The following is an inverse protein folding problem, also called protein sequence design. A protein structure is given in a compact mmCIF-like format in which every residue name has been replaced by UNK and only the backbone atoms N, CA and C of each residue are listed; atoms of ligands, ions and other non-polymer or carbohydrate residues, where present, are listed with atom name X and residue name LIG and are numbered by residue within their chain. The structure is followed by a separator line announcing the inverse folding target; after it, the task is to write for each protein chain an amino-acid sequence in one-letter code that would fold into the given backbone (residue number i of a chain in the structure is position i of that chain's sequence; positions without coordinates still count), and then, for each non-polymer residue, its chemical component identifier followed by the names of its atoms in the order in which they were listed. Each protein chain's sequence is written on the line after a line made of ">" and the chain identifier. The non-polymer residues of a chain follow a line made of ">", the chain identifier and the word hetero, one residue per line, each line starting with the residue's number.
data_IF_321449027102
#
_entry.id   IF_321449027102
#
_cell.length_a   1.000
_cell.length_b   1.000
_cell.length_c   1.000
_cell.angle_alpha   90.00
_cell.angle_beta   90.00
_cell.angle_gamma   90.00
#
_symmetry.space_group_name_H-M   'P 1'
#
loop_
_entity.id
_entity.type
_entity.pdbx_description
1 polymer ?
#
# COMPACT_ATOMS: atom_id res chain seq x y z
N UNK A 1 6.12 7.29 -4.14
CA UNK A 1 6.69 6.02 -3.52
C UNK A 1 6.43 4.67 -5.35
N UNK A 2 7.59 3.64 -5.08
CA UNK A 2 7.70 2.71 -5.88
C UNK A 2 6.90 1.47 -5.22
N UNK A 3 5.97 0.63 -5.71
CA UNK A 3 5.27 -0.56 -5.68
C UNK A 3 5.18 -1.74 -6.40
N UNK A 4 5.37 -2.79 -5.42
CA UNK A 4 5.18 -3.57 -6.84
C UNK A 4 4.63 -4.98 -6.08
N UNK A 5 3.90 -5.40 -7.29
CA UNK A 5 2.79 -6.55 -7.19
C UNK A 5 3.30 -7.93 -6.36
N UNK A 6 2.69 -8.74 -5.47
CA UNK A 6 3.53 -9.40 -4.56
C UNK A 6 3.78 -10.84 -5.68
N UNK A 7 3.31 -11.01 -6.65
CA UNK A 7 2.94 -11.94 -7.64
C UNK A 7 4.46 -11.75 -8.40
N UNK A 8 5.07 -10.65 -8.53
CA UNK A 8 6.24 -10.24 -9.53
C UNK A 8 7.36 -11.51 -9.33
N UNK A 9 8.25 -11.99 -10.16
CA UNK A 9 9.41 -12.73 -9.71
C UNK A 9 10.56 -12.14 -9.05
N UNK A 10 10.74 -10.79 -9.39
CA UNK A 10 11.59 -9.73 -8.72
C UNK A 10 10.97 -10.14 -7.01
N UNK A 11 9.93 -10.73 -6.27
CA UNK A 11 9.33 -9.56 -5.11
C UNK A 11 10.36 -10.06 -4.14
N UNK A 12 11.57 -11.40 -4.07
CA UNK A 12 12.52 -11.17 -3.29
C UNK A 12 13.56 -10.33 -3.30
N UNK A 13 14.00 -9.73 -4.65
CA UNK A 13 15.06 -8.54 -4.40
C UNK A 13 14.51 -7.64 -4.33
N UNK A 14 13.28 -7.59 -4.58
CA UNK A 14 12.84 -6.28 -4.34
C UNK A 14 12.59 -6.10 -2.75
N UNK A 15 12.28 -6.79 -2.04
CA UNK A 15 12.04 -7.21 -0.83
C UNK A 15 14.00 -6.99 0.23
N UNK A 16 14.69 -7.23 -0.31
CA UNK A 16 16.08 -6.76 0.02
C UNK A 16 16.66 -5.31 -0.61
N UNK A 17 16.03 -4.81 -1.70
CA UNK A 17 16.75 -3.61 -2.36
C UNK A 17 17.28 -3.10 -1.62
N UNK A 18 16.81 -2.51 -0.40
CA UNK A 18 17.19 -1.44 0.82
C UNK A 18 18.20 -1.89 1.72
N UNK A 19 17.97 -3.49 2.07
CA UNK A 19 19.18 -3.73 2.76
C UNK A 19 20.76 -3.27 2.20
N UNK A 20 20.54 -3.12 0.85
CA UNK A 20 21.98 -2.64 0.19
C UNK A 20 21.34 -0.98 0.55
N UNK A 21 22.40 0.14 1.15
CA UNK A 21 22.22 1.31 1.20
C UNK A 21 22.92 2.04 -0.12
N UNK A 22 23.33 1.35 -0.92
CA UNK A 22 24.08 2.02 -2.11
C UNK A 22 22.75 1.87 -3.25
N UNK A 23 21.89 0.37 -3.31
CA UNK A 23 21.08 1.11 -4.05
C UNK A 23 20.18 1.75 -4.20
N UNK A 24 19.20 2.03 -3.20
CA UNK A 24 17.53 3.30 -3.34
C UNK A 24 17.70 4.09 -1.93
N UNK A 25 18.04 5.14 -2.28
CA UNK A 25 18.77 6.01 -1.13
C UNK A 25 17.16 7.26 -1.11
N UNK A 26 16.90 7.04 -1.73
CA UNK A 26 15.61 8.51 -2.10
C UNK A 26 14.26 8.09 -2.54
N UNK A 27 13.98 7.22 -2.51
CA UNK A 27 12.60 6.53 -2.61
C UNK A 27 12.18 5.60 -1.75
N UNK A 28 10.96 5.34 -1.30
CA UNK A 28 10.18 5.03 -0.69
C UNK A 28 9.59 3.68 -1.65
N UNK A 29 9.85 2.46 -0.66
CA UNK A 29 9.14 0.97 -1.26
C UNK A 29 8.08 0.01 -0.44
N UNK A 30 7.15 -0.31 -1.17
CA UNK A 30 6.05 -0.77 -0.84
C UNK A 30 5.56 -2.27 -1.26
N UNK A 31 4.99 -3.21 -0.90
CA UNK A 31 4.50 -4.15 -1.96
C UNK A 31 2.58 -4.32 -1.44
N UNK A 32 2.16 -4.44 -3.00
CA UNK A 32 0.81 -4.71 -3.33
C UNK A 32 1.08 -5.89 -2.52
N UNK A 33 -0.20 -6.35 -1.76
CA UNK A 33 -0.57 -7.58 -1.30
C UNK A 33 -1.95 -7.78 -1.16
N UNK A 34 -2.04 -9.38 -1.77
CA UNK A 34 -3.31 -9.76 -1.72
C UNK A 34 -3.63 -10.82 -1.19
N UNK A 35 -5.28 -11.15 -0.87
CA UNK A 35 -5.23 -11.75 -0.01
C UNK A 35 -4.95 -13.38 -0.20
N UNK A 36 -4.63 -13.87 -2.12
CA UNK A 36 -4.34 -15.61 -2.15
C UNK A 36 -2.90 -15.47 -1.14
N UNK A 37 -2.00 -14.22 -1.49
CA UNK A 37 -0.61 -14.25 -1.16
C UNK A 37 -0.89 -14.78 0.37
N UNK A 38 -1.66 -13.63 0.92
CA UNK A 38 -1.93 -14.14 2.81
C UNK A 38 -1.98 -15.45 2.94
N UNK A 39 -3.20 -15.96 2.30
CA UNK A 39 -3.63 -17.12 2.50
C UNK A 39 -2.80 -17.86 2.63
N UNK A 40 -1.62 -18.06 1.66
CA UNK A 40 -0.19 -18.85 1.63
C UNK A 40 0.47 -18.56 2.30
N UNK A 41 0.66 -17.39 2.84
CA UNK A 41 1.29 -16.95 4.55
C UNK A 41 0.98 -18.02 5.25
N UNK A 42 -0.38 -17.44 5.74
CA UNK A 42 -0.87 -18.18 7.01
C UNK A 42 -1.28 -19.60 6.91
N UNK A 43 -1.28 -20.25 5.49
CA UNK A 43 -1.67 -21.79 5.59
C UNK A 43 0.11 -22.55 5.27
N UNK A 44 1.64 -21.61 5.14
CA UNK A 44 2.15 -21.94 4.93
C UNK A 44 2.72 -22.85 3.35
N UNK A 45 2.29 -22.76 2.37
CA UNK A 45 1.83 -23.03 1.34
C UNK A 45 2.85 -22.19 0.30
N UNK A 46 2.92 -23.27 -0.59
CA UNK A 46 3.80 -22.22 -1.67
C UNK A 46 3.25 -21.03 -2.42
N UNK A 47 3.61 -20.59 -2.97
CA UNK A 47 3.13 -19.35 -3.66
C UNK A 47 3.69 -19.30 -5.12
N UNK A 48 3.05 -18.90 -6.44
CA UNK A 48 3.80 -18.56 -7.94
C UNK A 48 3.78 -16.92 -7.63
N UNK A 49 4.65 -17.27 -8.33
CA UNK A 49 5.44 -15.22 -8.75
C UNK A 49 5.21 -15.91 -9.60
N UNK A 50 5.17 -14.69 -11.09
CA UNK A 50 4.50 -14.66 -12.47
C UNK A 50 4.53 -13.39 -12.95
N UNK A 51 5.29 -13.40 -14.36
CA UNK A 51 4.98 -11.81 -14.40
C UNK A 51 5.26 -12.64 -16.34
N UNK A 52 3.91 -11.54 -17.47
CA UNK A 52 3.71 -12.09 -18.56
C UNK A 52 4.31 -10.75 -19.11
N UNK A 53 5.26 -10.56 -20.24
CA UNK A 53 5.63 -9.74 -20.72
C UNK A 53 4.91 -9.67 -22.38
N UNK A 54 3.39 -9.01 -22.34
CA UNK A 54 2.58 -9.17 -23.72
C UNK A 54 3.12 -8.86 -24.76
N UNK A 55 4.39 -8.10 -25.25
CA UNK A 55 4.73 -7.24 -26.79
C UNK A 55 5.72 -8.78 -26.82
N UNK A 56 6.22 -9.68 -26.33
CA UNK A 56 7.11 -10.70 -26.88
C UNK A 56 6.29 -12.10 -26.34
N UNK A 57 4.90 -11.89 -25.79
CA UNK A 57 4.93 -13.27 -25.16
C UNK A 57 5.57 -14.22 -24.44
N UNK A 58 6.75 -13.85 -23.64
CA UNK A 58 7.47 -14.01 -22.76
C UNK A 58 6.66 -14.24 -21.28
N UNK A 59 6.99 -15.15 -20.18
CA UNK A 59 6.66 -15.58 -19.28
C UNK A 59 7.27 -16.16 -18.52
N UNK A 60 7.31 -15.69 -16.83
CA UNK A 60 8.70 -15.72 -16.30
C UNK A 60 7.92 -16.26 -15.23
N UNK A 61 7.75 -17.78 -14.15
CA UNK A 61 7.00 -18.20 -13.19
C UNK A 61 8.36 -19.02 -12.16
N UNK A 62 8.16 -18.37 -10.83
CA UNK A 62 8.67 -19.15 -9.77
C UNK A 62 8.11 -19.06 -9.04
N UNK A 63 8.00 -20.70 -8.17
CA UNK A 63 7.68 -21.18 -7.00
C UNK A 63 8.45 -20.55 -5.80
N UNK A 64 8.01 -20.49 -4.45
CA UNK A 64 8.62 -19.85 -3.36
C UNK A 64 7.43 -20.33 -2.08
N UNK A 65 8.17 -20.18 -0.83
CA UNK A 65 7.41 -20.79 0.39
C UNK A 65 7.20 -19.04 0.71
N UNK A 66 5.54 -18.64 0.59
CA UNK A 66 4.95 -17.75 1.13
C UNK A 66 5.40 -16.94 2.50
N UNK A 67 5.44 -17.99 3.48
CA UNK A 67 5.67 -17.55 4.72
C UNK A 67 7.36 -17.64 5.18
N UNK A 68 8.14 -17.79 4.33
CA UNK A 68 9.27 -17.69 4.40
C UNK A 68 9.40 -16.01 3.43
N UNK A 69 8.77 -15.51 2.74
CA UNK A 69 9.15 -14.54 1.55
C UNK A 69 8.21 -13.71 2.71
N UNK A 70 7.34 -13.90 3.55
CA UNK A 70 6.76 -12.82 4.50
C UNK A 70 7.34 -12.52 5.47
N UNK A 71 7.91 -13.74 6.05
CA UNK A 71 8.80 -13.59 7.58
C UNK A 71 10.29 -12.52 6.77
N UNK A 72 10.44 -12.78 5.99
CA UNK A 72 12.13 -12.05 5.29
C UNK A 72 11.37 -10.54 5.46
N UNK A 73 10.28 -10.20 4.39
CA UNK A 73 9.44 -8.86 4.86
C UNK A 73 9.26 -8.42 5.95
N UNK A 74 8.95 -9.18 6.98
CA UNK A 74 8.58 -8.33 8.41
C UNK A 74 10.51 -8.58 9.01
N UNK A 75 11.12 -9.21 9.06
CA UNK A 75 12.34 -8.47 9.29
C UNK A 75 12.84 -6.98 8.56
N UNK A 76 12.94 -7.18 7.34
CA UNK A 76 13.33 -6.15 6.44
C UNK A 76 12.54 -4.72 7.21
N UNK A 77 11.41 -4.69 7.39
CA UNK A 77 10.75 -3.91 7.55
C UNK A 77 10.88 -3.09 8.88
N UNK A 78 11.12 -4.12 9.99
CA UNK A 78 11.70 -4.05 11.28
C UNK A 78 13.51 -3.10 10.95
N UNK A 79 13.97 -3.76 10.42
CA UNK A 79 15.57 -3.41 10.81
C UNK A 79 15.85 -1.52 9.96
N UNK A 80 15.20 -1.80 8.53
CA UNK A 80 15.19 -0.58 7.65
C UNK A 80 14.11 0.46 7.76
N UNK A 81 12.60 -0.35 8.19
CA UNK A 81 11.28 0.80 7.80
C UNK A 81 10.43 0.31 6.61
N UNK A 82 11.30 -0.50 5.79
CA UNK A 82 10.64 -1.39 4.85
C UNK A 82 11.19 -1.90 4.23
N UNK A 83 9.84 -2.79 3.43
CA UNK A 83 9.38 -2.25 2.64
C UNK A 83 7.68 -2.11 3.41
N UNK A 84 7.08 -1.22 2.71
CA UNK A 84 5.81 -0.74 3.35
C UNK A 84 4.86 -2.19 3.05
N UNK A 85 3.60 -2.33 3.35
CA UNK A 85 2.31 -3.08 2.47
C UNK A 85 1.14 -2.64 2.49
N UNK A 86 0.99 -2.73 1.55
CA UNK A 86 -0.34 -2.30 1.14
C UNK A 86 -1.32 -2.92 0.66
N UNK A 87 -2.58 -3.70 1.41
CA UNK A 87 -3.61 -4.62 1.21
C UNK A 87 -4.09 -4.14 -0.29
N UNK A 88 -3.45 -4.44 -0.84
CA UNK A 88 -4.37 -3.84 -2.21
C UNK A 88 -5.57 -4.60 -2.50
N UNK A 89 -5.83 -5.50 -2.55
CA UNK A 89 -7.48 -6.26 -2.80
C UNK A 89 -8.36 -5.41 -1.58
N UNK A 90 -7.81 -4.98 -0.69
CA UNK A 90 -9.26 -4.04 0.53
C UNK A 90 -8.87 -2.72 -0.32
N UNK A 91 -7.73 -2.28 -0.95
CA UNK A 91 -7.36 -0.80 -1.74
C UNK A 91 -8.33 -0.97 -3.15
N UNK A 92 -8.63 -2.01 -3.68
CA UNK A 92 -8.88 -1.57 -4.95
C UNK A 92 -11.14 -2.06 -4.69
N UNK A 93 -11.20 -2.80 -3.92
CA UNK A 93 -12.28 -3.41 -3.38
C UNK A 93 -13.47 -2.08 -2.59
N UNK A 94 -12.83 -1.67 -1.43
CA UNK A 94 -13.78 -0.77 -0.56
C UNK A 94 -13.05 0.19 -0.60
N UNK A 95 -14.11 1.00 -2.23
CA UNK A 95 -14.13 2.18 -2.36
C UNK A 95 -15.42 2.57 -3.12
N UNK A 96 -15.64 4.15 -3.58
CA UNK A 96 -16.50 4.52 -4.12
C UNK A 96 -16.82 4.15 -5.43
N UNK A 97 -15.51 3.89 -6.34
CA UNK A 97 -15.52 3.42 -7.58
C UNK A 97 -15.15 1.73 -7.71
N UNK A 98 -15.56 1.46 -6.87
CA UNK A 98 -14.79 0.03 -7.19
C UNK A 98 -15.95 -0.86 -8.17
N UNK A 99 -16.91 -0.07 -8.70
CA UNK A 99 -17.73 -1.20 -9.76
C UNK A 99 -17.62 -0.40 -11.52
N UNK A 100 -17.06 0.62 -10.93
CA UNK A 100 -16.61 1.33 -12.41
C UNK A 100 -15.42 0.66 -12.98
N UNK A 101 -16.32 -0.13 -14.34
CA UNK A 101 -14.60 -0.67 -14.89
C UNK A 101 -13.87 0.23 -15.62
N UNK A 102 -13.68 1.45 -16.26
CA UNK A 102 -13.09 2.10 -16.28
C UNK A 102 -12.19 3.14 -15.21
N UNK A 103 -12.27 2.73 -13.73
CA UNK A 103 -11.75 3.31 -12.57
C UNK A 103 -10.69 2.09 -12.61
N UNK A 104 -9.38 2.56 -12.16
CA UNK A 104 -8.71 1.51 -11.06
C UNK A 104 -7.04 2.69 -10.29
N UNK A 105 -6.77 2.12 -9.28
CA UNK A 105 -5.92 2.92 -8.76
C UNK A 105 -4.65 2.10 -9.48
N UNK A 106 -3.54 3.21 -9.48
CA UNK A 106 -2.44 2.88 -9.80
C UNK A 106 -1.02 2.72 -9.06
N UNK A 107 -2.06 2.82 -7.97
CA UNK A 107 -0.32 3.17 -6.27
C UNK A 107 -1.06 3.90 -5.15
N UNK A 108 -0.47 4.24 -4.49
CA UNK A 108 -0.48 5.61 -3.11
C UNK A 108 0.11 6.33 -3.70
N UNK A 109 0.30 7.44 -2.62
CA UNK A 109 0.53 8.59 -2.79
C UNK A 109 2.04 8.49 -1.95
N UNK A 110 3.07 8.92 -1.48
CA UNK A 110 4.05 8.97 -0.72
C UNK A 110 4.22 8.13 1.03
N UNK A 111 2.73 8.94 1.22
CA UNK A 111 3.10 8.72 2.81
C UNK A 111 2.06 7.15 2.79
N UNK A 112 1.39 7.01 1.62
CA UNK A 112 0.57 5.62 1.95
C UNK A 112 -0.82 5.44 2.39
N UNK A 113 -1.67 7.24 2.77
CA UNK A 113 -2.65 7.30 3.43
C UNK A 113 -3.76 7.33 1.90
N UNK A 114 -3.38 8.02 0.83
CA UNK A 114 -4.40 8.37 -0.07
C UNK A 114 -3.81 6.92 -1.57
N UNK A 115 -4.73 6.43 -2.20
CA UNK A 115 -5.08 5.30 -3.27
C UNK A 115 -5.50 6.52 -4.02
N UNK A 116 -4.41 6.83 -5.64
CA UNK A 116 -4.53 7.21 -6.49
C UNK A 116 -4.62 6.59 -7.88
N UNK A 117 -4.96 7.17 -8.63
CA UNK A 117 -5.83 6.94 -9.75
C UNK A 117 -3.91 7.16 -10.76
N UNK A 118 -3.63 6.79 -12.02
CA UNK A 118 -2.57 7.03 -12.64
C UNK A 118 -2.49 8.97 -12.68
N UNK A 119 -1.33 9.74 -12.69
CA UNK A 119 -1.42 11.11 -12.51
C UNK A 119 -2.53 11.84 -11.64
N UNK A 120 -3.31 10.75 -10.39
CA UNK A 120 -3.99 11.40 -9.97
C UNK A 120 -3.38 12.31 -8.44
N UNK A 121 -4.00 13.63 -8.22
CA UNK A 121 -3.47 14.48 -7.12
C UNK A 121 -4.08 14.38 -5.80
N UNK A 122 -3.17 14.76 -4.52
CA UNK A 122 -3.31 14.48 -3.09
C UNK A 122 -4.03 15.79 -3.24
N UNK A 123 -5.28 16.47 -2.04
CA UNK A 123 -6.19 17.36 -2.01
C UNK A 123 -6.05 17.46 -0.72
N UNK A 124 -5.29 18.23 0.26
CA UNK A 124 -5.19 17.74 1.94
C UNK A 124 -5.17 18.71 2.71
N UNK A 125 -5.92 18.60 3.57
CA UNK A 125 -6.42 19.38 4.55
C UNK A 125 -6.40 18.66 5.92
N UNK A 126 -5.93 19.46 7.16
CA UNK A 126 -5.90 18.69 8.56
C UNK A 126 -6.99 19.55 9.18
N UNK A 127 -7.47 18.76 10.81
CA UNK A 127 -7.96 19.15 11.39
C UNK A 127 -7.34 18.97 12.93
N UNK A 128 -6.90 20.24 13.94
CA UNK A 128 -6.63 20.05 15.23
C UNK A 128 -8.05 19.67 16.12
N UNK A 129 -7.43 18.02 16.08
CA UNK A 129 -9.03 17.81 16.78
C UNK A 129 -8.97 17.95 18.58
N UNK A 130 -7.69 18.31 19.00
CA UNK A 130 -7.58 18.84 20.21
C UNK A 130 -8.33 20.48 21.11
N UNK A 131 -8.81 21.14 19.37
CA UNK A 131 -9.11 21.94 19.81
C UNK A 131 -11.07 21.71 19.49
N UNK A 132 -11.52 20.79 19.52
CA UNK A 132 -12.79 20.33 19.73
C UNK A 132 -12.83 19.92 21.07
N UNK A 133 -11.84 19.58 21.97
CA UNK A 133 -12.21 18.99 23.46
C UNK A 133 -12.49 20.23 24.61
N UNK A 134 -13.50 20.41 25.61
CA UNK A 134 -13.29 20.98 26.29
C UNK A 134 -13.09 20.76 27.75
N UNK A 135 -13.08 21.81 28.44
CA UNK A 135 -12.05 21.56 29.69
C UNK A 135 -12.58 20.36 30.52
N UNK A 136 -13.90 19.41 30.65
CA UNK A 136 -15.19 18.48 31.11
C UNK A 136 -14.06 17.14 30.12
N UNK A 137 -13.48 17.51 28.87
CA UNK A 137 -12.69 16.15 28.14
C UNK A 137 -13.98 15.45 26.76
N UNK A 138 -14.47 16.42 26.92
CA UNK A 138 -15.58 15.87 25.97
C UNK A 138 -15.68 16.97 24.66
N UNK A 139 -15.86 15.80 23.81
CA UNK A 139 -15.83 16.28 22.45
C UNK A 139 -16.91 17.13 21.64
N UNK A 140 -16.63 17.94 21.27
CA UNK A 140 -18.00 18.98 20.96
C UNK A 140 -17.54 18.55 19.30
N UNK A 141 -18.81 17.56 18.87
CA UNK A 141 -19.22 17.07 17.76
C UNK A 141 -19.98 18.53 16.68
N UNK A 142 -20.62 19.47 17.36
CA UNK A 142 -21.08 19.98 16.80
C UNK A 142 -20.39 20.68 15.72
N UNK A 143 -19.70 21.42 16.60
CA UNK A 143 -18.47 22.38 16.24
C UNK A 143 -16.99 21.70 14.78
N UNK A 144 -16.81 19.94 15.47
CA UNK A 144 -16.44 19.66 14.14
C UNK A 144 -16.44 19.39 13.21
N UNK A 145 -18.44 19.68 12.71
CA UNK A 145 -18.80 19.32 11.61
C UNK A 145 -19.09 20.69 11.37
N UNK A 146 -19.08 21.62 11.89
CA UNK A 146 -18.65 22.80 11.13
C UNK A 146 -17.55 22.96 10.85
N UNK A 147 -16.66 22.69 11.38
CA UNK A 147 -14.88 22.91 10.62
C UNK A 147 -14.84 21.97 9.68
N UNK A 148 -15.37 20.94 9.60
CA UNK A 148 -15.22 20.08 8.20
C UNK A 148 -16.25 20.45 7.38
N UNK A 149 -17.13 21.23 7.25
CA UNK A 149 -17.63 21.51 6.26
C UNK A 149 -16.99 22.94 5.71
N UNK A 150 -16.04 23.66 6.33
CA UNK A 150 -15.22 24.38 5.79
C UNK A 150 -14.40 23.92 4.81
N UNK A 151 -13.38 22.81 5.51
CA UNK A 151 -12.07 22.37 5.17
C UNK A 151 -12.45 21.90 3.97
N UNK A 152 -13.78 21.58 3.37
CA UNK A 152 -14.18 20.57 2.05
C UNK A 152 -14.72 21.48 1.23
N UNK A 153 -14.57 22.69 1.80
CA UNK A 153 -15.14 24.07 0.47
C UNK A 153 -13.74 24.59 0.28
N UNK A 154 -12.74 24.66 0.83
CA UNK A 154 -11.99 25.34 0.96
C UNK A 154 -11.00 24.64 -0.38
#
# INVERSE_FOLDING_TARGET
>A
MISLDCTHPDLLEFIDIKTDLTKVNKANISLKVNNEFMNAVEQKKTFTLNFKREATGEEITKEVDASEIFKRFAENNWNYGEPGCLFWDRVTTWNLLALDPDFEYAGTNPCGEEPLPAGGSCSLSSLNLSAFVNEQGIFDIPDFIHAVKIAVRA
#
